data_IF_211379355788
#
_entry.id   IF_211379355788
#
_cell.length_a   1.000
_cell.length_b   1.000
_cell.length_c   1.000
_cell.angle_alpha   90.00
_cell.angle_beta   90.00
_cell.angle_gamma   90.00
#
_symmetry.space_group_name_H-M   'P 1'
#
loop_
_entity.id
_entity.type
_entity.pdbx_description
1 polymer ?
#
# COMPACT_ATOMS: atom_id res chain seq x y z
N UNK A 1 -1.85 0.17 -7.66
CA UNK A 1 -0.30 0.73 -7.58
C UNK A 1 0.72 -0.46 -7.37
N UNK A 2 2.17 -0.23 -7.54
CA UNK A 2 3.03 -0.49 -7.02
C UNK A 2 3.32 -1.27 -6.10
N UNK A 3 3.43 -2.68 -5.34
CA UNK A 3 3.65 -3.26 -4.34
C UNK A 3 4.04 -3.17 -3.07
N UNK A 4 5.50 -2.01 -3.79
CA UNK A 4 6.73 -1.55 -2.69
C UNK A 4 5.96 -0.03 -2.49
N UNK A 5 5.68 0.95 -4.08
CA UNK A 5 4.52 2.24 -3.41
C UNK A 5 4.02 1.98 -1.55
N UNK A 6 3.19 0.79 -1.58
CA UNK A 6 2.13 0.69 -0.92
C UNK A 6 3.28 1.02 0.54
N UNK A 7 4.54 -0.15 0.29
CA UNK A 7 5.39 -0.04 1.86
C UNK A 7 5.76 0.79 1.93
N UNK A 8 6.29 1.71 1.07
CA UNK A 8 6.91 3.33 1.36
C UNK A 8 5.97 4.01 1.44
N UNK A 9 4.90 3.98 1.53
CA UNK A 9 3.67 5.11 2.08
C UNK A 9 3.60 4.46 3.73
N UNK A 10 3.75 3.12 3.72
CA UNK A 10 3.40 2.71 5.26
C UNK A 10 4.70 3.45 6.21
N UNK A 11 5.57 3.32 5.43
CA UNK A 11 7.05 3.53 6.17
C UNK A 11 6.76 5.12 6.55
N UNK A 12 6.59 5.70 5.08
CA UNK A 12 6.06 7.90 5.55
C UNK A 12 5.32 7.41 6.18
N UNK A 13 4.37 7.10 6.60
CA UNK A 13 3.49 7.26 7.84
C UNK A 13 3.80 6.79 8.99
N UNK A 14 4.98 6.05 9.15
CA UNK A 14 5.11 5.28 10.46
C UNK A 14 6.27 6.22 11.14
N UNK A 15 6.81 7.14 10.13
CA UNK A 15 7.94 8.08 10.68
C UNK A 15 7.32 9.60 10.78
N UNK A 16 6.03 9.86 10.24
CA UNK A 16 5.36 11.32 10.58
C UNK A 16 4.43 11.23 11.39
N UNK A 17 4.03 9.53 12.28
CA UNK A 17 2.54 9.09 13.33
C UNK A 17 3.49 8.67 14.18
N UNK A 18 2.93 8.32 15.34
CA UNK A 18 2.97 7.50 16.30
C UNK A 18 2.69 6.01 16.57
N UNK A 19 2.20 5.80 15.10
CA UNK A 19 1.80 4.67 15.04
C UNK A 19 2.90 3.51 15.06
N UNK A 20 3.10 1.73 15.20
CA UNK A 20 4.22 1.10 15.08
C UNK A 20 4.58 0.94 13.33
N UNK A 21 5.64 1.48 13.06
CA UNK A 21 6.15 0.94 11.60
C UNK A 21 6.36 -0.04 11.10
N UNK A 22 6.41 -1.44 11.98
CA UNK A 22 6.09 -2.76 11.81
C UNK A 22 4.78 -3.12 11.32
N UNK A 23 3.85 -2.56 12.04
CA UNK A 23 2.79 -3.34 12.40
C UNK A 23 2.12 -2.51 11.08
N UNK A 24 2.30 -1.51 10.77
CA UNK A 24 1.60 -0.36 9.58
C UNK A 24 2.09 -1.94 8.45
N UNK A 25 3.39 -1.82 7.99
CA UNK A 25 4.16 -2.66 6.96
C UNK A 25 2.97 -3.93 6.72
N UNK A 26 2.80 -4.56 8.47
CA UNK A 26 2.46 -5.63 8.06
C UNK A 26 0.33 -5.91 7.46
N UNK A 27 0.11 -4.66 8.12
CA UNK A 27 -1.41 -4.38 7.59
C UNK A 27 -1.54 -4.22 6.28
N UNK A 28 -0.49 -3.21 5.79
CA UNK A 28 -0.06 -2.56 4.24
C UNK A 28 0.08 -4.12 3.31
N UNK A 29 0.74 -5.04 4.09
CA UNK A 29 1.16 -6.20 2.85
C UNK A 29 0.21 -7.37 2.57
N UNK A 30 -0.52 -7.41 3.94
CA UNK A 30 -1.57 -8.31 4.00
C UNK A 30 -2.77 -8.72 2.51
N UNK A 31 -3.28 -7.60 2.15
CA UNK A 31 -4.10 -7.68 0.78
C UNK A 31 -3.43 -8.38 -0.15
N UNK A 32 -2.34 -7.76 -0.59
CA UNK A 32 -1.67 -8.77 -1.96
C UNK A 32 -0.70 -9.74 -1.77
N UNK A 33 -0.58 -10.08 -0.18
CA UNK A 33 0.31 -11.49 0.29
C UNK A 33 -1.42 -12.56 0.37
N UNK A 34 -2.69 -11.82 0.40
CA UNK A 34 -3.53 -12.92 0.57
C UNK A 34 -3.48 -12.80 -1.20
N UNK A 35 -4.30 -11.91 -1.81
CA UNK A 35 -5.14 -11.76 -3.38
C UNK A 35 -4.25 -12.48 -3.95
N UNK A 36 -2.71 -12.18 -3.95
CA UNK A 36 -2.34 -12.75 -5.30
C UNK A 36 -2.18 -14.12 -5.58
N UNK A 37 -1.33 -14.55 -4.23
CA UNK A 37 -1.30 -16.09 -3.90
C UNK A 37 -2.21 -17.10 -4.50
N UNK A 38 -3.62 -16.77 -4.10
CA UNK A 38 -5.19 -17.20 -3.84
C UNK A 38 -5.49 -16.93 -5.72
N UNK A 39 -5.12 -15.72 -6.03
CA UNK A 39 -5.15 -15.71 -8.01
C UNK A 39 -4.37 -16.91 -8.68
N UNK A 40 -3.52 -16.51 -8.24
CA UNK A 40 -2.26 -17.80 -9.11
C UNK A 40 -2.62 -19.10 -8.66
N UNK A 41 -3.23 -19.53 -7.59
CA UNK A 41 -3.57 -21.16 -7.61
C UNK A 41 -4.97 -21.29 -7.88
N UNK A 42 -5.52 -20.28 -8.86
CA UNK A 42 -7.54 -20.13 -9.29
C UNK A 42 -8.42 -20.37 -8.23
N UNK A 43 -8.28 -19.91 -6.89
CA UNK A 43 -9.28 -19.63 -5.94
C UNK A 43 -9.89 -18.42 -6.44
N UNK A 44 -9.32 -17.59 -6.50
CA UNK A 44 -10.37 -16.26 -7.12
C UNK A 44 -9.38 -15.97 -8.93
N UNK A 45 -10.65 -15.83 -9.21
CA UNK A 45 -9.88 -14.91 -10.86
C UNK A 45 -9.73 -13.25 -10.67
N UNK A 46 -9.44 -12.81 -9.39
CA UNK A 46 -9.03 -11.17 -9.57
C UNK A 46 -8.06 -11.36 -8.28
N UNK A 47 -7.10 -10.51 -8.98
CA UNK A 47 -6.24 -10.37 -7.98
C UNK A 47 -5.96 -9.05 -7.39
N UNK A 48 -7.43 -8.60 -6.69
CA UNK A 48 -7.71 -8.43 -6.00
C UNK A 48 -9.38 -8.68 -5.46
N UNK A 49 -9.38 -9.18 -3.95
CA UNK A 49 -10.50 -10.19 -3.63
C UNK A 49 -10.71 -10.02 -2.91
N UNK A 50 -10.30 -11.29 -1.46
CA UNK A 50 -10.65 -11.05 -0.19
C UNK A 50 -10.06 -10.27 0.48
N UNK A 51 -8.39 -9.80 0.44
CA UNK A 51 -7.94 -9.58 1.05
C UNK A 51 -7.82 -8.04 0.31
N UNK A 52 -8.49 -7.28 -0.48
CA UNK A 52 -9.04 -6.05 -0.60
C UNK A 52 -10.32 -5.81 -0.38
N UNK A 53 -11.11 -6.24 0.04
CA UNK A 53 -12.26 -6.53 0.11
C UNK A 53 -12.87 -5.52 1.91
N UNK A 54 -13.23 -4.32 1.73
CA UNK A 54 -14.25 -3.87 2.62
C UNK A 54 -14.30 -4.65 3.59
N UNK A 55 -15.22 -5.66 3.59
CA UNK A 55 -16.09 -6.72 4.53
C UNK A 55 -15.01 -7.20 5.35
N UNK A 56 -13.45 -6.88 5.16
CA UNK A 56 -12.79 -7.12 6.51
C UNK A 56 -12.33 -6.41 7.39
N UNK A 57 -13.47 -5.15 7.09
CA UNK A 57 -13.67 -4.06 8.39
C UNK A 57 -14.46 -5.13 9.63
N UNK A 58 -14.84 -5.91 9.52
CA UNK A 58 -15.16 -6.78 10.55
C UNK A 58 -13.97 -7.54 10.89
N UNK A 59 -13.20 -7.81 10.48
CA UNK A 59 -11.43 -8.04 11.49
C UNK A 59 -10.89 -7.00 11.93
N UNK A 60 -10.79 -5.86 10.75
CA UNK A 60 -9.76 -4.70 11.05
C UNK A 60 -9.93 -4.01 12.50
N UNK A 61 -11.71 -3.67 12.48
CA UNK A 61 -12.16 -2.86 13.30
C UNK A 61 -12.00 -3.42 14.77
N UNK A 62 -12.29 -4.90 15.22
CA UNK A 62 -11.88 -5.16 16.37
C UNK A 62 -10.43 -5.47 16.76
N UNK A 63 -8.88 -5.49 15.43
CA UNK A 63 -8.21 -5.27 15.66
C UNK A 63 -7.80 -4.01 15.74
N UNK A 64 -8.40 -2.64 15.42
CA UNK A 64 -7.94 -1.73 15.49
C UNK A 64 -8.11 -1.06 17.54
N UNK A 65 -8.67 -1.31 17.80
CA UNK A 65 -9.69 -1.77 18.65
C UNK A 65 -8.77 -2.02 19.78
N UNK A 66 -8.14 -3.24 19.68
CA UNK A 66 -7.22 -4.33 20.41
C UNK A 66 -6.06 -3.55 21.31
N UNK A 67 -5.65 -2.45 20.43
CA UNK A 67 -4.15 -1.69 20.87
C UNK A 67 -3.73 -0.84 19.53
N UNK A 68 -2.32 -0.23 20.06
CA UNK A 68 -1.58 0.79 18.83
C UNK A 68 -1.06 -0.70 18.29
N UNK A 69 -0.92 -1.67 18.12
CA UNK A 69 -0.23 -2.46 17.61
C UNK A 69 -1.21 -2.90 16.34
N UNK A 70 -2.72 -3.34 16.72
CA UNK A 70 -3.72 -3.66 15.97
C UNK A 70 -3.99 -2.24 15.32
N UNK A 71 -4.31 -0.95 15.86
CA UNK A 71 -4.49 0.03 15.16
C UNK A 71 -3.53 0.39 13.93
N UNK A 72 -2.22 0.04 13.85
CA UNK A 72 -1.23 0.40 13.14
C UNK A 72 -1.61 -0.69 12.12
N UNK A 73 -1.82 -2.11 12.04
CA UNK A 73 -2.05 -3.08 10.82
C UNK A 73 -3.66 -2.35 10.26
N UNK A 74 -4.45 -2.14 10.83
CA UNK A 74 -5.52 -1.84 10.35
C UNK A 74 -5.52 -0.52 9.40
N UNK A 75 -4.78 0.41 10.13
CA UNK A 75 -4.50 1.40 9.14
C UNK A 75 -3.52 1.58 8.46
N UNK A 76 -3.03 0.29 8.15
CA UNK A 76 -1.81 -0.20 7.37
C UNK A 76 -2.72 -0.84 5.68
N UNK A 77 -3.77 -1.44 6.49
CA UNK A 77 -4.37 -1.83 5.69
C UNK A 77 -5.19 -1.35 4.43
N UNK A 78 -5.92 -0.61 5.30
CA UNK A 78 -6.60 0.65 5.06
C UNK A 78 -6.19 1.84 4.12
N UNK A 79 -5.02 2.12 4.46
CA UNK A 79 -4.05 2.76 3.00
C UNK A 79 -3.92 1.96 2.24
N UNK A 80 -3.28 0.49 2.18
CA UNK A 80 -3.48 -0.48 1.02
C UNK A 80 -3.84 -0.28 0.28
N UNK A 81 -5.61 -0.14 0.66
CA UNK A 81 -7.29 -0.21 -0.48
C UNK A 81 -7.28 1.08 -0.50
N UNK A 82 -6.70 2.16 0.23
CA UNK A 82 -7.19 3.67 -0.32
C UNK A 82 -6.26 3.94 -1.69
N UNK A 83 -4.89 3.28 -1.59
CA UNK A 83 -3.92 3.71 -2.49
C UNK A 83 -4.59 3.18 -4.08
N UNK A 84 -4.93 1.46 -3.85
CA UNK A 84 -5.22 1.15 -5.11
C UNK A 84 -6.65 1.45 -5.65
N UNK A 85 -7.41 1.99 -4.80
CA UNK A 85 -8.65 2.87 -4.98
C UNK A 85 -8.22 3.82 -6.06
N UNK A 86 -7.64 4.98 -5.37
CA UNK A 86 -6.86 6.02 -5.72
C UNK A 86 -6.19 5.87 -7.45
N UNK A 87 -5.32 4.75 -6.97
CA UNK A 87 -4.90 4.67 -8.49
C UNK A 87 -5.64 4.02 -9.78
N UNK A 88 -6.57 2.94 -9.39
CA UNK A 88 -7.67 2.62 -10.81
C UNK A 88 -7.83 4.26 -11.13
N UNK A 89 -8.69 4.63 -10.34
CA UNK A 89 -9.34 6.18 -10.55
C UNK A 89 -7.93 7.12 -11.54
N UNK A 90 -7.14 6.93 -11.05
CA UNK A 90 -5.85 8.10 -11.53
C UNK A 90 -5.76 7.63 -13.11
N UNK A 91 -5.78 6.16 -13.27
CA UNK A 91 -5.22 5.54 -14.48
C UNK A 91 -6.51 5.53 -15.62
N UNK A 92 -7.83 6.23 -14.96
CA UNK A 92 -9.23 6.22 -15.46
C UNK A 92 -10.00 5.17 -15.60
N UNK A 93 -9.98 4.48 -15.13
CA UNK A 93 -10.68 2.93 -14.55
C UNK A 93 -11.43 2.81 -13.11
N UNK A 94 -12.48 3.94 -12.91
CA UNK A 94 -13.12 3.98 -11.67
C UNK A 94 -14.52 2.76 -11.38
N UNK A 95 -14.34 2.86 -12.32
CA UNK A 95 -15.29 1.57 -12.22
C UNK A 95 -14.85 0.18 -11.63
N UNK A 96 -13.10 -0.33 -11.57
CA UNK A 96 -12.45 -1.09 -11.09
C UNK A 96 -12.87 -1.06 -9.67
N UNK A 97 -12.78 0.30 -9.52
CA UNK A 97 -12.85 0.64 -7.85
C UNK A 97 -13.88 -0.24 -6.85
N UNK A 98 -14.69 -1.10 -7.60
CA UNK A 98 -15.91 -2.16 -7.06
C UNK A 98 -15.32 -2.93 -6.83
N UNK A 99 -13.72 -3.43 -6.61
CA UNK A 99 -13.46 -4.51 -6.35
C UNK A 99 -13.18 -4.59 -4.42
N UNK A 100 -13.08 -3.33 -3.99
CA UNK A 100 -14.03 -3.08 -2.40
C UNK A 100 -14.87 -3.68 -2.00
N UNK A 101 -15.78 -3.82 -3.10
CA UNK A 101 -16.96 -4.55 -3.01
C UNK A 101 -17.07 -6.12 -2.87
N UNK A 102 -15.98 -6.75 -3.13
CA UNK A 102 -15.91 -7.92 -3.74
C UNK A 102 -16.22 -9.22 -2.07
N UNK A 103 -17.05 -9.92 -2.07
CA UNK A 103 -17.49 -10.61 -3.48
C UNK A 103 -19.01 -10.34 -3.96
N UNK A 104 -19.71 -9.11 -3.50
CA UNK A 104 -20.92 -8.83 -3.79
C UNK A 104 -20.87 -8.17 -5.10
N UNK A 105 -19.82 -7.33 -5.40
CA UNK A 105 -19.67 -6.90 -6.45
C UNK A 105 -18.42 -6.87 -7.46
N UNK A 106 -18.03 -7.39 -8.55
CA UNK A 106 -17.31 -7.66 -9.37
C UNK A 106 -17.42 -6.41 -10.58
N UNK A 107 -15.82 -6.04 -11.29
CA UNK A 107 -15.95 -5.62 -12.16
C UNK A 107 -16.38 -6.12 -13.58
N UNK A 108 -16.88 -5.26 -14.44
CA UNK A 108 -17.50 -5.78 -15.55
C UNK A 108 -16.35 -5.89 -16.79
N UNK A 109 -14.97 -5.40 -16.54
CA UNK A 109 -14.15 -5.39 -17.11
C UNK A 109 -13.22 -5.79 -16.41
N UNK A 110 -12.54 -6.88 -15.85
CA UNK A 110 -11.41 -6.70 -15.25
C UNK A 110 -9.90 -6.65 -15.66
N UNK A 111 -9.11 -6.52 -15.46
CA UNK A 111 -7.62 -6.40 -15.58
C UNK A 111 -7.66 -7.71 -15.81
N UNK A 112 -7.33 -8.59 -14.41
CA UNK A 112 -7.11 -9.48 -14.32
C UNK A 112 -5.56 -10.17 -14.54
N UNK A 113 -4.56 -9.13 -14.60
CA UNK A 113 -3.73 -9.40 -15.16
C UNK A 113 -2.27 -9.96 -13.63
N UNK A 114 -1.55 -11.09 -13.99
CA UNK A 114 -0.76 -11.39 -13.12
C UNK A 114 0.16 -10.34 -12.11
N UNK A 115 0.68 -10.31 -11.72
CA UNK A 115 1.94 -9.32 -11.37
C UNK A 115 3.06 -8.89 -12.44
N UNK A 116 3.78 -10.38 -12.95
CA UNK A 116 4.77 -9.62 -14.01
C UNK A 116 3.84 -8.73 -15.23
N UNK A 117 2.86 -9.22 -15.75
CA UNK A 117 1.83 -8.93 -16.95
C UNK A 117 1.39 -7.57 -16.13
N UNK A 118 1.08 -7.19 -15.19
CA UNK A 118 0.49 -5.76 -14.96
C UNK A 118 1.57 -5.59 -14.47
N UNK A 119 2.90 -5.35 -14.32
CA UNK A 119 3.98 -4.28 -13.83
C UNK A 119 4.16 -4.14 -15.50
N UNK A 120 4.12 -4.48 -16.68
CA UNK A 120 4.56 -4.46 -17.86
C UNK A 120 3.57 -3.49 -18.52
N UNK A 121 2.26 -3.77 -18.27
CA UNK A 121 0.92 -2.66 -18.70
C UNK A 121 1.18 -1.47 -17.75
N UNK A 122 1.60 -1.44 -16.30
CA UNK A 122 1.76 -0.34 -15.09
C UNK A 122 2.16 0.53 -15.79
N UNK A 123 3.81 -0.05 -16.95
CA UNK A 123 4.40 1.37 -17.88
C UNK A 123 3.86 2.61 -17.82
N UNK A 124 4.25 3.52 -17.72
CA UNK A 124 4.07 4.62 -18.40
C UNK A 124 2.48 5.45 -18.41
N UNK A 125 1.73 4.93 -17.36
CA UNK A 125 0.78 5.25 -16.69
C UNK A 125 0.49 6.40 -15.83
N UNK A 126 -0.24 7.12 -15.64
CA UNK A 126 -0.63 8.67 -14.89
C UNK A 126 0.00 8.44 -13.47
N UNK A 127 -0.45 7.05 -12.83
CA UNK A 127 0.04 6.08 -11.32
C UNK A 127 1.34 6.29 -11.30
N UNK A 128 2.01 5.82 -12.32
CA UNK A 128 3.38 5.00 -12.35
C UNK A 128 4.33 5.93 -12.90
N UNK A 129 3.90 7.52 -13.20
CA UNK A 129 4.74 8.73 -13.08
C UNK A 129 4.71 9.62 -11.33
N UNK A 130 3.74 9.22 -10.99
CA UNK A 130 3.02 10.16 -9.65
C UNK A 130 4.04 9.22 -8.41
N UNK A 131 4.04 7.92 -9.08
CA UNK A 131 4.93 6.20 -7.73
C UNK A 131 6.46 7.28 -7.89
N UNK A 132 6.96 7.40 -9.30
CA UNK A 132 8.29 7.48 -9.45
C UNK A 132 8.37 9.36 -8.83
N UNK A 133 8.14 10.06 -9.18
CA UNK A 133 7.74 11.20 -8.01
C UNK A 133 7.97 11.03 -6.72
N UNK A 134 6.88 10.15 -5.77
CA UNK A 134 7.28 10.05 -4.36
C UNK A 134 8.48 9.18 -4.24
N UNK A 135 8.90 8.37 -4.92
CA UNK A 135 10.29 7.54 -4.55
C UNK A 135 11.35 8.42 -4.71
N UNK A 136 11.73 9.31 -5.52
CA UNK A 136 12.11 10.11 -5.97
C UNK A 136 12.54 11.37 -4.86
N UNK A 137 11.41 11.55 -4.39
CA UNK A 137 10.88 12.85 -3.44
C UNK A 137 11.66 11.83 -2.24
N UNK A 138 11.22 10.82 -1.95
CA UNK A 138 11.52 10.35 -0.94
C UNK A 138 13.22 9.96 -0.58
N UNK A 139 13.28 9.33 -1.37
CA UNK A 139 15.32 9.29 -1.73
C UNK A 139 16.06 10.64 -1.95
N UNK A 140 15.60 11.65 -1.81
CA UNK A 140 15.90 12.84 -1.84
C UNK A 140 15.59 13.46 -0.56
N UNK A 141 14.79 13.30 0.58
CA UNK A 141 14.80 13.48 1.64
C UNK A 141 15.58 12.63 2.36
N UNK A 142 15.93 11.01 2.53
CA UNK A 142 16.90 10.30 2.58
C UNK A 142 17.98 11.23 3.01
N UNK A 143 18.54 11.03 1.47
CA UNK A 143 19.67 11.53 1.18
C UNK A 143 20.36 13.40 1.89
N UNK A 144 19.07 13.85 2.53
CA UNK A 144 18.93 15.34 3.02
C UNK A 144 19.43 15.20 4.10
N UNK A 145 18.63 13.96 4.77
CA UNK A 145 18.63 13.56 6.19
C UNK A 145 20.50 13.21 6.39
N UNK A 146 20.62 12.01 5.85
CA UNK A 146 21.79 11.33 6.14
C UNK A 146 23.16 12.65 5.77
N UNK A 147 23.21 13.60 4.84
CA UNK A 147 24.25 14.09 5.09
C UNK A 147 24.24 15.45 5.82
N UNK A 148 22.97 16.03 6.31
CA UNK A 148 23.13 16.59 7.41
C UNK A 148 23.76 15.70 8.62
N UNK A 149 22.66 14.66 9.05
CA UNK A 149 23.68 13.91 10.14
C UNK A 149 25.00 13.65 10.15
N UNK A 150 25.93 13.52 8.95
CA UNK A 150 27.07 13.28 9.02
C UNK A 150 28.04 14.61 9.13
N UNK A 151 27.19 16.01 8.86
CA UNK A 151 28.02 16.74 8.83
C UNK A 151 27.79 17.55 10.18
N UNK A 152 26.71 17.13 11.30
CA UNK A 152 26.70 17.93 12.19
C UNK A 152 28.03 16.94 13.09
N UNK A 153 28.53 16.16 13.04
CA UNK A 153 29.77 15.50 13.84
C UNK A 153 29.34 15.02 15.32
N UNK A 154 30.47 14.67 15.78
CA UNK A 154 30.75 14.17 17.07
C UNK A 154 30.39 15.12 18.20
N UNK A 155 30.75 16.21 18.00
CA UNK A 155 30.95 17.61 18.46
C UNK A 155 29.76 17.99 19.79
N UNK A 156 28.62 18.01 18.66
CA UNK A 156 27.43 19.04 19.48
C UNK A 156 26.59 17.29 20.06
N UNK A 157 27.24 16.79 20.45
CA UNK A 157 26.41 15.57 21.59
C UNK A 157 27.07 15.97 22.99
N UNK A 158 27.82 16.46 23.69
CA UNK A 158 28.47 17.24 24.61
C UNK A 158 27.81 18.46 24.99
N UNK A 159 26.61 18.72 25.29
CA UNK A 159 26.22 20.00 26.07
C UNK A 159 24.87 19.45 26.11
#
# INVERSE_FOLDING_TARGET
>A
MLFLTHLLAAAILGRVSRLSPLWLVVGTAVPDVVDKPLAMVGVTTLYHSVGHSVLLVIVALPLALSGRAGLSAALGWALHLSLDALHVVLNGRPGDAVFLLWPAVTPTDPLALPPGSFFLYYLWSPSFFLEVMLWLTAAGLLIRHVTRSARAGPRDRID
#
